data_IF_869644770905
#
_entry.id   IF_869644770905
#
_cell.length_a   1.000
_cell.length_b   1.000
_cell.length_c   1.000
_cell.angle_alpha   90.00
_cell.angle_beta   90.00
_cell.angle_gamma   90.00
#
_symmetry.space_group_name_H-M   'P 1'
#
loop_
_entity.id
_entity.type
_entity.pdbx_description
1 polymer ?
#
# COMPACT_ATOMS: atom_id res chain seq x y z
N UNK A 1 -11.08 -7.83 -1.95
CA UNK A 1 -10.67 -6.10 -1.53
C UNK A 1 -10.86 -5.79 -0.50
N UNK A 2 -12.17 -6.33 -0.03
CA UNK A 2 -12.29 -5.64 1.80
C UNK A 2 -11.04 -6.17 2.79
N UNK A 3 -11.02 -6.77 2.49
CA UNK A 3 -9.99 -8.04 3.45
C UNK A 3 -8.78 -7.45 3.50
N UNK A 4 -8.14 -6.88 2.13
CA UNK A 4 -7.30 -6.36 2.07
C UNK A 4 -6.53 -4.82 2.48
N UNK A 5 -7.99 -4.06 2.38
CA UNK A 5 -8.23 -2.34 3.20
C UNK A 5 -8.33 -2.48 4.79
N UNK A 6 -8.76 -3.84 4.94
CA UNK A 6 -8.77 -3.99 6.55
C UNK A 6 -7.11 -4.15 7.28
N UNK A 7 -6.58 -5.20 5.94
CA UNK A 7 -5.36 -5.12 6.85
C UNK A 7 -4.43 -3.83 6.30
N UNK A 8 -4.54 -2.85 5.25
CA UNK A 8 -4.46 -2.13 5.20
C UNK A 8 -4.73 -0.79 6.26
N UNK A 9 -5.79 -0.59 6.97
CA UNK A 9 -6.40 0.04 7.77
C UNK A 9 -5.46 0.27 9.04
N UNK A 10 -5.33 -1.84 10.05
CA UNK A 10 -4.83 -2.14 10.60
C UNK A 10 -3.28 -1.65 10.71
N UNK A 11 -2.24 -1.85 9.29
CA UNK A 11 -0.95 -1.49 9.25
C UNK A 11 -0.71 0.41 9.02
N UNK A 12 -1.72 1.10 9.21
CA UNK A 12 -1.69 2.13 9.25
C UNK A 12 -1.76 2.87 10.93
N UNK A 13 -2.56 2.21 11.51
CA UNK A 13 -2.77 2.27 13.10
C UNK A 13 -1.61 1.67 14.03
N UNK A 14 -0.95 0.25 12.99
CA UNK A 14 0.40 -0.63 13.65
C UNK A 14 1.39 0.69 13.10
N UNK A 15 1.59 1.40 12.51
CA UNK A 15 2.70 2.28 11.55
C UNK A 15 2.63 2.82 12.56
N UNK A 16 1.32 3.98 12.62
CA UNK A 16 1.23 5.03 13.39
C UNK A 16 1.33 5.14 15.09
N UNK A 17 1.20 3.90 15.59
CA UNK A 17 1.57 3.72 16.80
C UNK A 17 3.26 3.51 17.13
N UNK A 18 3.72 2.78 16.18
CA UNK A 18 4.94 2.75 16.22
C UNK A 18 6.16 3.89 16.08
N UNK A 19 5.48 5.00 15.56
CA UNK A 19 6.10 5.99 14.69
C UNK A 19 5.92 7.07 16.39
N UNK A 20 4.66 6.56 17.28
CA UNK A 20 4.89 7.77 18.45
C UNK A 20 5.68 6.74 19.45
N UNK A 21 5.50 5.93 19.52
CA UNK A 21 6.07 4.94 20.56
C UNK A 21 7.32 4.28 20.44
N UNK A 22 8.44 4.71 19.53
CA UNK A 22 9.91 4.29 19.35
C UNK A 22 10.62 3.52 20.57
N UNK A 23 10.61 3.32 21.78
CA UNK A 23 11.15 2.70 22.42
C UNK A 23 10.34 1.37 23.21
N UNK A 24 9.15 1.49 22.70
CA UNK A 24 8.58 -0.04 23.41
C UNK A 24 8.31 -0.93 22.61
N UNK A 25 9.00 -1.09 20.99
CA UNK A 25 9.05 -2.53 20.44
C UNK A 25 10.06 -3.28 20.32
N UNK A 26 10.10 -4.35 20.13
CA UNK A 26 11.13 -5.49 20.04
C UNK A 26 11.49 -5.81 18.50
N UNK A 27 13.07 -6.20 17.89
CA UNK A 27 13.19 -5.55 16.67
C UNK A 27 11.95 -6.69 16.48
N UNK A 28 11.54 -8.36 16.65
CA UNK A 28 11.48 -8.72 15.95
C UNK A 28 10.12 -8.51 15.73
N UNK A 29 9.23 -7.54 16.43
CA UNK A 29 7.69 -7.21 16.38
C UNK A 29 7.97 -6.31 15.51
N UNK A 30 8.89 -5.45 15.07
CA UNK A 30 9.45 -4.45 14.48
C UNK A 30 9.84 -5.17 12.67
N UNK A 31 10.53 -6.16 12.82
CA UNK A 31 10.27 -7.02 11.31
C UNK A 31 9.88 -7.59 10.44
N UNK A 32 8.48 -8.62 11.46
CA UNK A 32 7.08 -8.50 11.33
C UNK A 32 6.37 -7.23 10.86
N UNK A 33 6.17 -6.27 11.14
CA UNK A 33 5.66 -5.19 10.95
C UNK A 33 6.05 -4.77 9.69
N UNK A 34 7.38 -4.43 9.54
CA UNK A 34 7.52 -3.86 8.43
C UNK A 34 7.52 -5.06 7.38
N UNK A 35 8.25 -6.46 7.25
CA UNK A 35 7.87 -7.34 6.27
C UNK A 35 6.59 -7.58 6.14
N UNK A 36 4.92 -7.71 6.86
CA UNK A 36 4.12 -7.92 6.42
C UNK A 36 3.54 -6.17 5.63
N UNK A 37 3.87 -5.14 5.98
CA UNK A 37 3.97 -3.63 5.14
C UNK A 37 4.26 -3.88 3.98
N UNK A 38 5.42 -4.26 4.02
CA UNK A 38 6.22 -4.89 2.22
C UNK A 38 5.17 -5.50 1.66
N UNK A 39 4.64 -6.92 2.04
CA UNK A 39 3.94 -7.35 1.42
C UNK A 39 2.30 -7.02 1.17
N UNK A 40 2.46 -5.87 1.39
CA UNK A 40 0.62 -4.94 1.32
C UNK A 40 0.94 -4.26 0.55
N UNK A 41 2.19 -3.54 0.17
CA UNK A 41 2.27 -2.79 -0.85
C UNK A 41 2.50 -3.00 -2.27
N UNK A 42 2.80 -4.54 -2.45
CA UNK A 42 3.19 -5.36 -3.63
C UNK A 42 1.76 -5.17 -4.83
N UNK A 43 0.78 -5.27 -4.04
CA UNK A 43 -0.73 -4.94 -5.08
C UNK A 43 -1.19 -3.84 -5.22
N UNK A 44 -0.63 -2.68 -4.58
CA UNK A 44 -0.71 -1.46 -5.13
C UNK A 44 0.27 -1.07 -5.94
N UNK A 45 1.92 -1.57 -5.80
CA UNK A 45 2.68 -1.29 -7.08
C UNK A 45 2.61 -1.94 -8.26
N UNK A 46 1.90 -3.18 -7.99
CA UNK A 46 1.50 -3.86 -9.37
C UNK A 46 0.23 -2.86 -10.39
N UNK A 47 -1.00 -2.00 -9.19
CA UNK A 47 -1.77 -1.66 -10.22
C UNK A 47 -0.96 -0.43 -10.76
N UNK A 48 -0.44 0.02 -9.94
CA UNK A 48 -0.08 1.67 -10.45
C UNK A 48 0.83 1.24 -11.81
N UNK A 49 1.50 0.32 -11.71
CA UNK A 49 2.38 -0.46 -13.04
C UNK A 49 1.63 -0.75 -14.25
N UNK A 50 0.75 -1.51 -13.89
CA UNK A 50 -0.40 -1.91 -14.96
C UNK A 50 -1.26 -1.14 -15.73
N UNK A 51 -1.80 0.11 -14.52
CA UNK A 51 -3.11 0.76 -14.77
C UNK A 51 -2.98 2.46 -14.56
N UNK A 52 -1.93 2.76 -15.63
CA UNK A 52 -1.72 4.15 -15.17
C UNK A 52 -2.70 4.83 -15.93
N UNK A 53 -3.53 4.40 -16.02
CA UNK A 53 -4.49 5.52 -17.01
C UNK A 53 -5.43 5.76 -16.03
N UNK A 54 -5.51 5.11 -14.56
CA UNK A 54 -6.50 5.12 -13.63
C UNK A 54 -6.02 6.27 -12.64
N UNK A 55 -4.61 6.54 -12.57
CA UNK A 55 -4.31 8.28 -12.05
C UNK A 55 -3.46 8.75 -13.31
N UNK A 56 -3.26 10.53 -12.82
CA UNK A 56 -3.10 10.80 -14.25
C UNK A 56 -1.12 10.26 -14.03
N UNK A 57 -1.15 9.65 -15.07
CA UNK A 57 0.27 9.53 -15.42
C UNK A 57 1.42 9.60 -14.46
N UNK A 58 1.44 11.32 -14.86
CA UNK A 58 2.30 11.68 -14.15
C UNK A 58 2.78 11.32 -12.11
N UNK A 59 1.73 11.36 -11.72
CA UNK A 59 0.92 10.97 -10.18
C UNK A 59 1.30 9.43 -10.05
N UNK A 60 0.78 8.79 -11.13
CA UNK A 60 0.88 7.33 -10.98
C UNK A 60 2.77 7.16 -11.13
N UNK A 61 3.36 7.72 -11.76
CA UNK A 61 5.11 7.61 -12.19
C UNK A 61 5.39 8.03 -9.75
N UNK A 62 4.99 9.34 -9.72
CA UNK A 62 5.86 9.17 -8.64
C UNK A 62 5.63 8.61 -7.50
N UNK A 63 4.04 7.69 -7.62
CA UNK A 63 3.78 7.00 -6.04
C UNK A 63 3.88 5.78 -6.94
N UNK A 64 4.74 5.29 -8.19
CA UNK A 64 5.67 4.42 -8.19
C UNK A 64 6.80 3.62 -7.42
N UNK A 65 7.57 5.24 -7.99
CA UNK A 65 8.67 5.20 -7.44
C UNK A 65 9.15 5.34 -6.21
N UNK A 66 7.99 5.89 -5.38
CA UNK A 66 8.19 5.91 -3.79
C UNK A 66 7.80 4.86 -3.44
N UNK A 67 6.40 4.01 -4.04
CA UNK A 67 6.30 2.72 -3.23
C UNK A 67 7.32 1.75 -3.60
N UNK A 68 8.48 1.92 -4.31
CA UNK A 68 9.48 1.18 -4.82
C UNK A 68 10.42 1.28 -3.53
N UNK A 69 10.61 2.34 -3.59
CA UNK A 69 11.83 2.95 -2.57
C UNK A 69 11.59 2.60 -1.01
N UNK A 70 9.45 2.12 -0.79
CA UNK A 70 9.25 2.07 0.66
C UNK A 70 10.14 0.57 0.71
N UNK A 71 9.26 -0.57 -0.31
CA UNK A 71 9.13 -1.47 -0.77
C UNK A 71 10.96 -2.52 -0.43
N UNK A 72 11.90 -1.66 -1.28
CA UNK A 72 13.01 -1.64 -0.72
C UNK A 72 13.64 -1.80 0.46
N UNK A 73 13.79 -0.39 1.18
CA UNK A 73 14.34 -0.03 2.39
C UNK A 73 13.28 -0.83 3.44
N UNK A 74 12.08 -1.07 3.36
CA UNK A 74 11.36 -1.96 4.39
C UNK A 74 11.79 -3.22 4.38
N UNK A 75 11.91 -3.68 3.14
CA UNK A 75 12.46 -5.26 3.10
C UNK A 75 13.86 -5.64 3.45
N UNK A 76 14.81 -4.56 3.31
CA UNK A 76 16.12 -4.32 4.81
C UNK A 76 15.75 -4.50 5.85
N UNK A 77 14.90 -3.91 6.08
CA UNK A 77 14.63 -3.41 7.92
C UNK A 77 14.21 -4.68 8.27
N UNK A 78 13.01 -5.72 7.22
CA UNK A 78 12.33 -6.38 7.83
C UNK A 78 13.68 -7.58 8.04
N UNK A 79 14.25 -7.78 6.90
CA UNK A 79 15.59 -9.10 6.94
C UNK A 79 17.13 -8.74 8.16
N UNK A 80 16.89 -7.61 8.04
CA UNK A 80 18.18 -6.97 9.08
C UNK A 80 18.39 -6.01 10.26
N UNK A 81 16.51 -6.08 10.47
CA UNK A 81 16.14 -4.89 11.63
C UNK A 81 16.38 -3.62 11.76
N UNK A 82 15.69 -2.55 12.25
CA UNK A 82 15.58 -0.90 11.80
C UNK A 82 17.12 -0.89 11.16
N UNK A 83 18.32 -0.62 12.29
CA UNK A 83 19.83 -0.10 12.29
C UNK A 83 19.98 1.01 11.61
N UNK A 84 18.78 2.32 12.25
CA UNK A 84 18.82 4.13 12.16
C UNK A 84 18.03 4.27 13.15
N UNK A 85 18.88 5.56 12.94
CA UNK A 85 18.49 6.80 14.36
C UNK A 85 17.06 7.29 14.03
N UNK A 86 16.57 7.33 13.21
CA UNK A 86 14.96 8.12 12.61
C UNK A 86 14.19 6.89 12.25
N UNK A 87 14.05 6.00 12.48
CA UNK A 87 13.03 4.74 12.33
C UNK A 87 11.61 4.97 12.71
N UNK A 88 11.45 6.00 13.25
CA UNK A 88 10.25 6.53 13.53
C UNK A 88 9.08 7.26 11.99
N UNK A 89 10.65 8.20 11.32
CA UNK A 89 9.99 8.21 9.80
C UNK A 89 9.59 7.55 8.70
N UNK A 90 10.04 6.41 9.07
CA UNK A 90 9.94 5.60 8.32
C UNK A 90 8.33 4.93 8.46
N UNK A 91 8.12 4.37 9.47
CA UNK A 91 6.83 4.44 9.86
C UNK A 91 5.70 5.21 9.82
N UNK A 92 6.04 6.53 9.75
CA UNK A 92 5.41 7.95 9.55
C UNK A 92 5.01 7.85 7.83
N UNK A 93 5.70 7.40 6.76
CA UNK A 93 5.90 7.23 5.59
C UNK A 93 5.19 5.78 5.33
N UNK A 94 5.08 4.66 5.90
CA UNK A 94 4.67 3.57 5.87
C UNK A 94 2.50 4.12 5.70
N UNK A 95 2.43 4.56 7.08
CA UNK A 95 1.13 5.00 7.55
C UNK A 95 0.26 5.91 6.31
N UNK A 96 1.40 6.55 5.56
CA UNK A 96 0.98 7.49 4.62
C UNK A 96 0.52 6.87 3.47
N UNK A 97 1.62 6.09 3.06
CA UNK A 97 1.64 5.03 2.06
C UNK A 97 0.08 4.45 2.35
N UNK A 98 -0.06 3.70 3.22
CA UNK A 98 -1.49 3.21 3.45
C UNK A 98 -3.14 3.63 3.34
N UNK A 99 -2.78 4.73 4.02
CA UNK A 99 -3.83 6.12 3.84
C UNK A 99 -3.93 6.45 2.56
N UNK A 100 -2.62 6.72 1.57
CA UNK A 100 -2.97 6.66 -0.14
C UNK A 100 -3.70 5.53 -0.14
N UNK A 101 -3.44 4.15 -0.30
CA UNK A 101 -3.61 3.16 -0.29
C UNK A 101 -5.36 2.90 -0.42
N UNK A 102 -5.86 2.67 0.78
CA UNK A 102 -7.38 3.15 1.23
C UNK A 102 -7.94 3.98 0.68
N UNK A 103 -7.48 5.38 0.31
CA UNK A 103 -8.30 5.97 -0.23
C UNK A 103 -8.30 5.96 -1.75
N UNK A 104 -7.07 5.26 -2.60
CA UNK A 104 -7.15 5.04 -3.69
C UNK A 104 -8.11 4.55 -4.22
N UNK A 105 -8.04 3.20 -3.45
CA UNK A 105 -9.08 1.89 -3.73
C UNK A 105 -10.91 2.32 -3.16
N UNK A 106 -11.03 3.24 -2.23
CA UNK A 106 -12.02 3.72 -1.68
C UNK A 106 -12.89 4.47 -2.82
N UNK A 107 -11.66 5.26 -3.61
CA UNK A 107 -12.32 6.31 -4.37
C UNK A 107 -12.38 5.86 -5.94
N UNK A 108 -11.82 4.28 -6.63
CA UNK A 108 -11.42 4.04 -7.76
C UNK A 108 -13.14 3.48 -8.04
N UNK A 109 -13.79 4.32 -9.23
CA UNK A 109 -14.90 3.88 -9.68
C UNK A 109 -14.74 2.49 -9.89
N UNK A 110 -15.97 1.54 -9.65
CA UNK A 110 -16.12 -0.02 -10.17
C UNK A 110 -16.45 0.43 -11.75
N UNK A 111 -15.41 -0.52 -12.19
CA UNK A 111 -15.59 -0.80 -13.49
C UNK A 111 -17.01 -1.81 -14.29
N UNK A 112 -17.57 -0.66 -15.11
CA UNK A 112 -19.13 -0.64 -15.55
C UNK A 112 -19.18 -1.86 -15.90
N UNK A 113 -20.06 -2.64 -15.02
CA UNK A 113 -20.24 -3.87 -15.31
C UNK A 113 -21.58 -4.08 -16.37
N UNK A 114 -21.39 -2.55 -17.61
CA UNK A 114 -22.68 -2.45 -18.33
C UNK A 114 -22.38 -2.70 -20.06
N UNK A 115 -21.50 -3.71 -20.09
CA UNK A 115 -21.84 -4.35 -20.94
C UNK A 115 -23.17 -5.90 -20.93
N UNK A 116 -23.97 -5.28 -20.62
CA UNK A 116 -25.60 -6.32 -20.57
C UNK A 116 -25.64 -6.38 -22.19
N UNK A 117 -25.18 -7.32 -23.34
CA UNK A 117 -25.93 -7.22 -24.09
C UNK A 117 -27.10 -7.08 -25.08
N UNK A 118 -27.96 -6.00 -25.59
CA UNK A 118 -28.92 -5.27 -25.51
C UNK A 118 -29.86 -6.66 -26.20
N UNK A 119 -30.95 -6.50 -26.03
CA UNK A 119 -31.86 -8.09 -26.95
C UNK A 119 -31.77 -8.13 -27.90
N UNK A 120 -31.01 -7.22 -28.93
CA UNK A 120 -30.76 -7.20 -30.69
C UNK A 120 -29.99 -8.07 -30.83
N UNK A 121 -28.52 -8.24 -29.64
CA UNK A 121 -27.61 -9.19 -30.29
C UNK A 121 -27.88 -10.52 -29.83
N UNK A 122 -28.85 -10.99 -29.41
CA UNK A 122 -28.88 -12.27 -28.70
C UNK A 122 -29.23 -12.98 -29.89
N UNK A 123 -29.73 -12.50 -30.97
CA UNK A 123 -30.74 -13.08 -32.03
C UNK A 123 -30.18 -13.01 -33.40
N UNK A 124 -28.71 -12.78 -33.30
CA UNK A 124 -27.60 -12.39 -34.68
C UNK A 124 -27.34 -14.30 -34.50
#
# INVERSE_FOLDING_TARGET
>A
MIAYLILCTLLITANGWAAITPHLHSDLSMRILHGLSTVALLPLLWNLWTDRRLLQVFLSIVLSIFTVMLVLVNSWIAMNGMGVDYGWLDHVMLALAFMAVVVFFLLRPEPDDDHQPTASERIR
#
